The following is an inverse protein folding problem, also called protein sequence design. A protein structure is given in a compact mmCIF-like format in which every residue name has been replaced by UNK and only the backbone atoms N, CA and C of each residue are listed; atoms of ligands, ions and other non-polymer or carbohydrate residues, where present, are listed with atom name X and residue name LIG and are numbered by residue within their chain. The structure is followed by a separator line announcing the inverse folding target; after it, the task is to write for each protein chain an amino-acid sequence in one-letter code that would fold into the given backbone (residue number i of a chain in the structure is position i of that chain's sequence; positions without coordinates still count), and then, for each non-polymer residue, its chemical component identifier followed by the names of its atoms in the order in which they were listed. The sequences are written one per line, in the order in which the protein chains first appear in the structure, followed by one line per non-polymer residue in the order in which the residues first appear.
data_IF_714098691139
#
_entry.id   IF_714098691139
#
_cell.length_a   1.000
_cell.length_b   1.000
_cell.length_c   1.000
_cell.angle_alpha   90.00
_cell.angle_beta   90.00
_cell.angle_gamma   90.00
#
_symmetry.space_group_name_H-M   'P 1'
#
loop_
_entity.id
_entity.type
_entity.pdbx_description
1 polymer ?
#
# COMPACT_ATOMS: atom_id res chain seq x y z
N UNK A 1 -15.18 0.34 35.39
CA UNK A 1 -14.66 -0.55 34.97
C UNK A 1 -15.26 -1.64 34.10
N UNK A 2 -15.21 -1.42 32.66
CA UNK A 2 -15.93 -2.43 31.90
C UNK A 2 -15.45 -1.15 30.52
N UNK A 3 -15.63 0.15 30.85
CA UNK A 3 -14.96 1.16 29.25
C UNK A 3 -13.55 0.64 28.65
N UNK A 4 -12.40 0.78 30.02
CA UNK A 4 -11.28 0.08 29.36
C UNK A 4 -11.24 -1.75 28.32
N UNK A 5 -12.18 -2.29 28.84
CA UNK A 5 -11.70 -3.55 28.28
C UNK A 5 -12.18 -3.27 26.37
N UNK A 6 -13.25 -2.47 26.20
CA UNK A 6 -13.65 -2.25 25.22
C UNK A 6 -12.37 -1.36 23.94
N UNK A 7 -11.33 -0.78 24.95
CA UNK A 7 -9.99 -0.11 24.18
C UNK A 7 -8.89 -1.53 23.64
N UNK A 8 -9.20 -2.57 24.76
CA UNK A 8 -7.75 -3.80 24.94
C UNK A 8 -8.42 -4.57 23.58
N UNK A 9 -7.72 -5.11 22.61
CA UNK A 9 -7.09 -5.81 21.86
C UNK A 9 -9.11 -6.03 20.65
N UNK A 10 -8.84 -5.45 19.62
CA UNK A 10 -8.84 -6.13 18.30
C UNK A 10 -7.95 -7.30 18.64
N UNK A 11 -7.85 -8.50 19.36
CA UNK A 11 -6.93 -9.31 19.06
C UNK A 11 -6.63 -10.05 17.88
N UNK A 12 -5.58 -9.38 17.21
CA UNK A 12 -4.96 -9.44 15.79
C UNK A 12 -4.70 -10.97 15.88
N UNK A 13 -5.72 -12.42 15.09
CA UNK A 13 -5.71 -13.54 15.39
C UNK A 13 -4.84 -13.77 14.46
N UNK A 14 -3.76 -14.72 15.00
CA UNK A 14 -2.64 -15.16 14.27
C UNK A 14 -2.53 -15.83 13.28
N UNK A 15 -3.40 -15.16 12.10
CA UNK A 15 -3.32 -15.65 10.75
C UNK A 15 -1.76 -16.66 10.39
N UNK A 16 -2.11 -17.85 9.90
CA UNK A 16 -1.16 -18.37 8.89
C UNK A 16 -0.70 -17.17 8.26
N UNK A 17 0.50 -17.56 7.81
CA UNK A 17 1.60 -16.50 6.80
C UNK A 17 0.79 -16.77 5.60
N UNK A 18 0.64 -18.16 5.31
CA UNK A 18 -0.35 -18.13 4.52
C UNK A 18 -1.56 -17.83 4.08
N UNK A 19 -2.45 -17.51 5.12
CA UNK A 19 -3.37 -16.88 4.81
C UNK A 19 -3.39 -15.61 4.26
N UNK A 20 -2.16 -14.80 5.38
CA UNK A 20 -2.27 -13.43 5.08
C UNK A 20 -1.79 -13.40 3.81
N UNK A 21 -0.95 -14.14 3.50
CA UNK A 21 -0.52 -14.15 1.98
C UNK A 21 -2.05 -13.59 0.60
N UNK A 22 -2.64 -15.15 1.25
CA UNK A 22 -3.31 -14.91 0.07
C UNK A 22 -4.97 -13.78 0.29
N UNK A 23 -5.15 -13.65 1.24
CA UNK A 23 -5.63 -12.52 1.63
C UNK A 23 -5.35 -11.30 1.21
N UNK A 24 -4.20 -10.94 1.29
CA UNK A 24 -3.41 -9.85 0.69
C UNK A 24 -2.95 -10.07 -1.06
N UNK A 25 -2.70 -11.23 -1.50
CA UNK A 25 -3.16 -11.70 -2.90
C UNK A 25 -4.39 -10.96 -3.59
N UNK A 26 -5.46 -11.97 -3.13
CA UNK A 26 -6.87 -11.14 -3.32
C UNK A 26 -7.43 -10.18 -3.31
N UNK A 27 -7.05 -9.43 -1.89
CA UNK A 27 -7.08 -7.69 -2.56
C UNK A 27 -6.36 -7.27 -3.19
N UNK A 28 -5.15 -7.39 -3.48
CA UNK A 28 -4.48 -6.83 -4.63
C UNK A 28 -5.10 -7.02 -5.93
N UNK A 29 -4.96 -8.46 -6.55
CA UNK A 29 -6.02 -8.69 -7.61
C UNK A 29 -7.12 -7.98 -7.62
N UNK A 30 -8.60 -7.83 -6.47
CA UNK A 30 -9.13 -7.68 -6.56
C UNK A 30 -9.46 -5.80 -6.71
N UNK A 31 -8.26 -5.53 -6.72
CA UNK A 31 -8.25 -3.53 -6.33
C UNK A 31 -8.87 -3.21 -7.75
N UNK A 32 -9.68 -2.60 -8.12
CA UNK A 32 -9.94 -1.86 -9.59
C UNK A 32 -8.74 -0.86 -9.95
N UNK A 33 -8.37 0.12 -8.85
CA UNK A 33 -6.92 0.88 -9.33
C UNK A 33 -5.64 0.30 -9.70
N UNK A 34 -5.59 -0.25 -9.50
CA UNK A 34 -4.39 -1.27 -10.04
C UNK A 34 -4.76 -1.83 -11.03
N UNK A 35 -5.95 -2.39 -11.46
CA UNK A 35 -5.95 -3.02 -12.88
C UNK A 35 -6.66 -1.39 -13.76
N UNK A 36 -6.90 -1.12 -13.33
CA UNK A 36 -7.13 0.56 -14.50
C UNK A 36 -5.96 1.40 -14.43
N UNK A 37 -4.96 1.35 -13.61
CA UNK A 37 -3.52 1.71 -13.48
C UNK A 37 -3.04 0.98 -14.93
N UNK A 38 -2.38 -0.46 -14.78
CA UNK A 38 -1.65 -1.14 -15.43
C UNK A 38 -2.69 -1.47 -16.81
N UNK A 39 -3.63 -1.22 -17.45
CA UNK A 39 -4.08 -1.50 -18.34
C UNK A 39 -3.97 0.02 -19.36
N UNK A 40 -4.35 0.91 -18.38
CA UNK A 40 -3.97 2.00 -18.76
C UNK A 40 -2.83 2.70 -19.03
N UNK A 41 -1.64 2.18 -18.07
CA UNK A 41 -0.21 3.06 -18.03
C UNK A 41 1.02 1.40 -18.99
N UNK A 42 0.51 0.11 -19.07
CA UNK A 42 1.66 -0.33 -19.74
C UNK A 42 1.17 -0.61 -21.40
N UNK A 43 0.14 -0.52 -21.97
CA UNK A 43 -0.22 -0.66 -22.86
C UNK A 43 0.59 0.74 -23.83
N UNK A 44 0.76 1.58 -23.16
CA UNK A 44 1.84 3.18 -23.47
C UNK A 44 3.38 2.76 -24.20
N UNK A 45 3.29 1.74 -23.38
CA UNK A 45 5.04 1.21 -23.61
C UNK A 45 4.85 -0.15 -24.67
N UNK A 46 3.69 -0.78 -25.09
CA UNK A 46 4.13 -1.11 -26.32
C UNK A 46 4.01 -0.96 -27.61
N UNK A 47 4.96 -1.67 -28.95
CA UNK A 47 4.93 -1.25 -29.65
C UNK A 47 4.02 -2.08 -30.38
N UNK A 48 3.26 -1.29 -31.40
CA UNK A 48 2.15 -1.76 -32.26
C UNK A 48 2.68 -2.93 -33.65
N UNK A 49 4.02 -2.91 -33.55
CA UNK A 49 4.38 -3.69 -34.87
C UNK A 49 5.02 -4.95 -34.50
N UNK A 50 4.61 -5.71 -33.29
CA UNK A 50 5.44 -7.24 -32.71
C UNK A 50 4.00 -7.44 -31.89
N UNK A 51 3.63 -8.83 -31.47
CA UNK A 51 3.02 -9.50 -30.85
C UNK A 51 2.95 -8.43 -29.49
N UNK A 52 1.56 -8.66 -29.24
CA UNK A 52 1.19 -7.54 -27.66
C UNK A 52 1.55 -8.64 -26.41
N UNK A 53 1.03 -9.57 -26.02
CA UNK A 53 1.01 -10.69 -25.13
C UNK A 53 2.88 -10.66 -24.42
N UNK A 54 3.55 -10.79 -25.13
CA UNK A 54 4.93 -11.14 -24.51
C UNK A 54 5.52 -9.92 -24.36
N UNK A 55 5.19 -8.77 -25.00
CA UNK A 55 5.48 -7.04 -23.98
C UNK A 55 4.74 -7.19 -23.30
N UNK A 56 3.88 -7.21 -22.92
CA UNK A 56 2.84 -6.51 -21.32
C UNK A 56 3.52 -7.87 -20.37
N UNK A 57 3.84 -9.03 -20.94
CA UNK A 57 4.36 -9.88 -19.83
C UNK A 57 5.37 -9.67 -19.38
N UNK A 58 6.49 -9.09 -19.91
CA UNK A 58 7.75 -8.90 -20.10
C UNK A 58 7.67 -7.43 -18.82
N UNK A 59 7.11 -6.19 -19.56
CA UNK A 59 6.39 -4.98 -18.69
C UNK A 59 6.19 -5.15 -17.60
N UNK A 60 5.07 -6.33 -17.38
CA UNK A 60 4.49 -6.86 -15.93
C UNK A 60 5.56 -7.30 -14.88
N UNK A 61 6.28 -8.01 -15.54
CA UNK A 61 7.07 -8.94 -15.18
C UNK A 61 8.16 -8.07 -14.59
N UNK A 62 8.92 -7.11 -14.98
CA UNK A 62 9.80 -6.06 -14.77
C UNK A 62 9.15 -5.05 -13.87
N UNK A 63 8.31 -5.02 -13.73
CA UNK A 63 7.32 -3.88 -12.70
C UNK A 63 6.95 -4.80 -11.68
N UNK A 64 6.74 -5.71 -11.49
CA UNK A 64 6.92 -6.34 -10.60
C UNK A 64 8.39 -6.86 -9.61
N UNK A 65 9.51 -7.27 -10.39
CA UNK A 65 10.17 -7.22 -9.85
C UNK A 65 10.82 -6.15 -9.01
N UNK A 66 10.29 -4.96 -9.90
CA UNK A 66 10.98 -3.72 -9.19
C UNK A 66 10.27 -3.43 -7.58
N UNK A 67 8.74 -3.69 -8.12
CA UNK A 67 8.02 -3.45 -6.19
C UNK A 67 8.65 -4.31 -5.79
N UNK A 68 8.63 -5.64 -5.85
CA UNK A 68 8.93 -6.37 -4.82
C UNK A 68 10.85 -6.43 -3.97
N UNK A 69 11.43 -5.90 -4.92
CA UNK A 69 12.86 -5.67 -4.89
C UNK A 69 12.69 -4.15 -4.03
N UNK A 70 11.92 -2.75 -4.11
CA UNK A 70 11.71 -1.70 -3.80
C UNK A 70 11.15 -1.87 -2.14
N UNK A 71 10.06 -2.90 -2.16
CA UNK A 71 9.34 -3.16 -1.27
C UNK A 71 10.24 -3.73 0.15
N UNK A 72 11.09 -4.80 -0.53
CA UNK A 72 11.97 -5.56 0.34
C UNK A 72 12.88 -4.99 0.82
N UNK A 73 13.73 -3.42 0.12
CA UNK A 73 14.43 -3.03 0.65
C UNK A 73 14.26 -2.14 1.71
N UNK A 74 12.69 -1.69 1.42
CA UNK A 74 12.17 -0.09 2.47
C UNK A 74 11.83 -1.30 4.07
N UNK A 75 10.97 -2.24 3.76
CA UNK A 75 11.06 -3.11 4.80
C UNK A 75 12.14 -3.62 5.23
N UNK A 76 13.18 -3.90 4.91
CA UNK A 76 14.91 -4.48 5.45
C UNK A 76 15.16 -3.11 6.33
N UNK A 77 15.43 -2.10 5.38
CA UNK A 77 15.50 -0.64 6.41
C UNK A 77 14.96 -0.32 7.11
N UNK A 78 13.89 -0.69 7.51
CA UNK A 78 12.88 -0.59 8.31
C UNK A 78 12.97 -1.29 9.17
N UNK A 79 13.11 -2.30 9.68
CA UNK A 79 13.62 -3.51 9.97
C UNK A 79 15.04 -3.19 11.24
N UNK A 80 15.99 -2.61 9.85
CA UNK A 80 17.71 -2.51 10.50
C UNK A 80 17.15 -0.89 11.61
N UNK A 81 16.40 -0.06 11.45
CA UNK A 81 15.92 1.31 11.32
C UNK A 81 15.22 1.46 13.20
N UNK A 82 14.46 0.40 13.26
CA UNK A 82 13.16 -0.15 13.86
C UNK A 82 13.67 0.48 15.45
N UNK A 83 14.69 0.20 15.89
CA UNK A 83 15.21 0.88 17.50
C UNK A 83 15.36 2.51 16.90
N UNK A 84 15.50 3.18 16.28
CA UNK A 84 15.85 4.31 16.04
C UNK A 84 14.43 4.98 15.95
N UNK A 85 13.21 4.40 15.01
CA UNK A 85 12.24 4.40 15.03
C UNK A 85 11.10 4.11 16.39
N UNK A 86 11.09 3.65 17.25
CA UNK A 86 10.95 2.84 18.40
C UNK A 86 10.25 4.13 19.47
N UNK A 87 11.07 4.73 19.17
CA UNK A 87 10.96 6.34 20.11
C UNK A 87 9.54 6.70 20.25
N UNK A 88 9.12 7.54 21.34
CA UNK A 88 7.88 7.79 21.35
C UNK A 88 7.63 9.38 20.20
N UNK A 89 8.60 10.13 20.35
CA UNK A 89 8.73 11.05 19.72
C UNK A 89 8.43 11.42 17.95
N UNK A 90 8.85 9.70 17.45
CA UNK A 90 9.13 9.70 15.87
C UNK A 90 7.13 9.17 15.91
N UNK A 91 6.99 8.11 16.75
CA UNK A 91 5.17 7.96 16.73
C UNK A 91 4.51 9.10 16.47
N UNK A 92 4.66 10.53 17.57
CA UNK A 92 3.92 11.23 17.86
C UNK A 92 4.40 12.33 16.68
N UNK A 93 5.17 12.63 16.08
CA UNK A 93 5.53 13.43 14.80
C UNK A 93 4.49 12.64 13.93
N UNK A 94 4.52 10.92 13.47
CA UNK A 94 3.90 10.35 12.26
C UNK A 94 2.78 10.38 12.51
N UNK A 95 2.04 10.29 13.56
CA UNK A 95 0.93 10.15 14.11
C UNK A 95 0.25 12.02 13.58
N UNK A 96 0.94 12.77 14.28
CA UNK A 96 0.35 14.60 14.29
C UNK A 96 0.69 14.97 12.34
N UNK A 97 1.79 14.38 11.29
CA UNK A 97 1.87 14.31 10.06
C UNK A 97 0.52 13.78 9.49
N UNK A 98 0.34 12.80 10.08
CA UNK A 98 -0.77 11.78 9.57
C UNK A 98 -2.32 12.04 9.19
N UNK A 99 -2.19 12.76 10.43
CA UNK A 99 -3.35 13.73 11.35
C UNK A 99 -3.79 15.02 10.07
N UNK A 100 -2.65 15.50 10.60
CA UNK A 100 -2.64 16.64 9.72
C UNK A 100 -3.05 16.68 8.46
N UNK A 101 -2.21 15.69 7.19
CA UNK A 101 -2.69 15.39 6.09
C UNK A 101 -4.19 15.31 5.82
N UNK A 102 -4.50 14.43 6.65
CA UNK A 102 -5.89 13.91 6.38
C UNK A 102 -7.22 14.96 6.51
N UNK A 103 -6.69 15.74 7.61
CA UNK A 103 -7.72 16.96 8.02
C UNK A 103 -7.63 18.05 7.16
N UNK A 104 -6.28 18.49 6.22
CA UNK A 104 -6.11 18.89 5.01
C UNK A 104 -7.23 18.96 3.68
N UNK A 105 -6.47 17.39 3.70
CA UNK A 105 -7.33 16.65 2.65
C UNK A 105 -8.88 16.65 2.43
N UNK A 106 -9.48 16.52 3.97
CA UNK A 106 -10.58 16.80 4.51
C UNK A 106 -11.41 18.16 4.24
N UNK A 107 -10.47 19.37 4.25
CA UNK A 107 -11.06 20.52 4.41
C UNK A 107 -11.05 21.12 2.47
N UNK A 108 -9.90 20.67 2.13
CA UNK A 108 -10.14 20.80 0.56
C UNK A 108 -11.00 19.77 -0.14
N UNK A 109 -11.69 18.89 0.10
CA UNK A 109 -12.84 17.71 -0.16
C UNK A 109 -13.98 18.49 0.26
N UNK A 110 -14.10 19.07 1.15
CA UNK A 110 -15.29 19.87 2.30
C UNK A 110 -15.19 21.10 0.88
N UNK A 111 -14.52 21.76 0.69
CA UNK A 111 -14.58 23.71 0.03
C UNK A 111 -14.96 22.78 -1.70
N UNK A 112 -14.19 21.57 -2.19
CA UNK A 112 -14.78 21.42 -3.32
C UNK A 112 -16.07 20.77 -3.57
N UNK A 113 -17.34 21.96 -4.05
CA UNK A 113 -18.24 21.66 -3.89
C UNK A 113 -18.45 20.78 -5.25
N UNK A 114 -18.72 19.59 -5.41
CA UNK A 114 -19.13 18.36 -6.17
C UNK A 114 -20.56 19.29 -6.98
N UNK A 115 -20.29 19.75 -8.17
CA UNK A 115 -21.68 19.42 -9.43
C UNK A 115 -21.85 18.22 -9.50
#
# INVERSE_FOLDING_TARGET
NSLYAFYTRKKVERSSASASMQRGFWVSLTNPKTILFFSAFLPQFASTSSAYLPQIATLSACFLLLAVTMDSCYVLLAAKLKWLLASRDIDRISNGVSGTLFLGAGGILATTNRV
#
